data_IF_352285238823
#
_entry.id   IF_352285238823
#
_cell.length_a   1.000
_cell.length_b   1.000
_cell.length_c   1.000
_cell.angle_alpha   90.00
_cell.angle_beta   90.00
_cell.angle_gamma   90.00
#
_symmetry.space_group_name_H-M   'P 1'
#
loop_
_entity.id
_entity.type
_entity.pdbx_description
1 polymer ?
#
# COMPACT_ATOMS: atom_id res chain seq x y z
N UNK A 1 -9.99 0.22 -10.40
CA UNK A 1 -9.01 -1.01 -11.04
C UNK A 1 -9.27 -2.07 -10.39
N UNK A 2 -9.43 -3.04 -11.15
CA UNK A 2 -9.42 -4.41 -10.68
C UNK A 2 -8.26 -5.18 -11.00
N UNK A 3 -7.20 -5.72 -9.73
CA UNK A 3 -6.23 -6.96 -9.93
C UNK A 3 -6.61 -8.06 -9.37
N UNK A 4 -6.16 -9.03 -10.33
CA UNK A 4 -6.05 -10.21 -9.89
C UNK A 4 -5.18 -11.27 -9.26
N UNK A 5 -4.87 -11.72 -8.22
CA UNK A 5 -3.81 -12.09 -7.46
C UNK A 5 -3.67 -14.20 -7.91
N UNK A 6 -2.34 -14.47 -8.30
CA UNK A 6 -2.64 -16.07 -8.31
C UNK A 6 -3.77 -16.81 -7.53
N UNK A 7 -3.55 -17.72 -8.33
CA UNK A 7 -4.28 -19.10 -8.12
C UNK A 7 -4.07 -19.75 -7.00
N UNK A 8 -4.69 -19.66 -5.49
CA UNK A 8 -3.80 -20.56 -4.41
C UNK A 8 -3.82 -22.84 -5.26
N UNK A 9 -2.54 -22.78 -4.66
CA UNK A 9 -2.61 -24.47 -4.61
C UNK A 9 -2.89 -25.21 -3.44
N UNK A 10 -3.44 -25.87 -3.86
CA UNK A 10 -4.09 -26.95 -2.66
C UNK A 10 -3.73 -27.16 -1.63
N UNK A 11 -2.31 -26.67 -1.28
CA UNK A 11 -1.41 -26.71 -0.31
C UNK A 11 -0.40 -26.11 0.45
N UNK A 12 -0.86 -24.64 -0.32
CA UNK A 12 -0.40 -23.33 0.39
C UNK A 12 -1.08 -22.71 0.82
N UNK A 13 -0.80 -21.60 1.94
CA UNK A 13 -1.49 -20.70 2.37
C UNK A 13 -0.36 -19.24 1.54
N UNK A 14 -1.12 -18.45 1.12
CA UNK A 14 -0.89 -17.63 0.19
C UNK A 14 -1.44 -16.11 1.45
N UNK A 15 -0.29 -15.47 2.23
CA UNK A 15 -0.60 -13.86 2.59
C UNK A 15 -0.26 -13.00 1.64
N UNK A 16 -1.15 -12.73 1.19
CA UNK A 16 -1.33 -11.16 0.11
C UNK A 16 -1.03 -10.27 1.31
N UNK A 17 -0.52 -8.79 0.80
CA UNK A 17 -0.31 -7.60 1.47
C UNK A 17 -0.63 -6.77 -0.12
N UNK A 18 -1.99 -6.23 0.62
CA UNK A 18 -2.76 -5.05 -0.28
C UNK A 18 -2.00 -3.40 0.08
N UNK A 19 -1.75 -2.77 -0.35
CA UNK A 19 -1.05 -1.07 -0.35
C UNK A 19 -1.96 -0.23 -1.11
N UNK A 20 -2.75 0.72 -0.58
CA UNK A 20 -3.66 1.19 -0.66
C UNK A 20 -2.48 2.98 -0.92
N UNK A 21 -2.37 3.43 -1.94
CA UNK A 21 -1.72 4.74 -1.83
C UNK A 21 -2.76 6.14 -2.78
N UNK A 22 -2.99 7.08 -1.94
CA UNK A 22 -3.55 8.49 -2.83
C UNK A 22 -2.86 9.45 -2.67
N UNK A 23 -2.77 10.18 -3.74
CA UNK A 23 -2.25 11.11 -4.72
C UNK A 23 -3.07 12.54 -4.18
N UNK A 24 -4.02 12.45 -3.61
CA UNK A 24 -4.96 13.42 -3.35
C UNK A 24 -6.20 12.95 -2.10
N UNK A 25 -6.91 13.23 -1.06
CA UNK A 25 -7.66 13.17 -0.25
C UNK A 25 -9.11 12.51 -1.41
N UNK A 26 -9.31 11.75 -0.91
CA UNK A 26 -10.45 10.99 -1.09
C UNK A 26 -11.26 9.47 -0.40
N UNK A 27 -12.02 9.13 -1.11
CA UNK A 27 -12.77 7.70 -0.50
C UNK A 27 -12.72 6.94 -1.56
N UNK A 28 -12.22 5.85 -1.60
CA UNK A 28 -11.85 4.51 -2.12
C UNK A 28 -13.29 3.44 -1.40
N UNK A 29 -13.34 2.89 -2.53
CA UNK A 29 -13.91 1.29 -2.23
C UNK A 29 -12.67 0.24 -2.70
N UNK A 30 -12.34 -0.40 -1.31
CA UNK A 30 -11.44 -1.75 -1.97
C UNK A 30 -12.67 -3.21 -1.78
N UNK A 31 -12.51 -3.71 -2.84
CA UNK A 31 -13.33 -4.99 -2.98
C UNK A 31 -13.10 -6.38 -3.09
N UNK A 32 -12.73 -7.17 -2.45
CA UNK A 32 -11.46 -8.82 -2.33
C UNK A 32 -13.07 -9.35 -3.19
N UNK A 33 -12.76 -10.45 -4.01
CA UNK A 33 -13.56 -11.37 -4.47
C UNK A 33 -12.74 -12.42 -4.28
N UNK A 34 -13.36 -13.89 -3.74
CA UNK A 34 -12.79 -15.05 -4.01
C UNK A 34 -13.53 -15.34 -5.31
N UNK A 35 -12.66 -16.35 -6.19
CA UNK A 35 -13.24 -17.30 -7.13
C UNK A 35 -12.72 -18.73 -7.29
N UNK A 36 -13.88 -19.36 -7.36
CA UNK A 36 -13.77 -21.26 -7.99
C UNK A 36 -13.70 -21.55 -9.26
N UNK A 37 -12.64 -21.58 -10.03
CA UNK A 37 -12.99 -21.13 -11.65
C UNK A 37 -13.50 -20.30 -12.01
N UNK A 38 -14.76 -20.23 -12.59
CA UNK A 38 -15.41 -18.89 -12.90
C UNK A 38 -16.79 -18.38 -12.07
N UNK A 39 -16.92 -18.90 -10.67
CA UNK A 39 -17.92 -19.15 -10.12
C UNK A 39 -17.26 -18.42 -8.75
N UNK A 40 -18.23 -17.41 -8.54
CA UNK A 40 -17.56 -16.19 -7.02
C UNK A 40 -18.31 -17.15 -6.26
N UNK A 41 -17.18 -17.03 -5.01
CA UNK A 41 -17.48 -17.88 -3.67
C UNK A 41 -17.65 -16.99 -2.65
N UNK A 42 -17.17 -15.44 -2.68
CA UNK A 42 -17.02 -14.64 -1.38
C UNK A 42 -17.08 -13.42 -2.27
N UNK A 43 -17.54 -12.29 -1.53
CA UNK A 43 -16.84 -10.87 -1.84
C UNK A 43 -17.09 -9.94 -0.37
N UNK A 44 -16.28 -9.34 -0.03
CA UNK A 44 -16.19 -8.43 0.67
C UNK A 44 -15.66 -6.96 -0.20
N UNK A 45 -16.18 -5.92 0.59
CA UNK A 45 -16.26 -4.70 0.20
C UNK A 45 -16.20 -3.32 1.40
N UNK A 46 -15.14 -2.73 1.63
CA UNK A 46 -14.91 -1.39 2.54
C UNK A 46 -15.01 -0.45 1.99
N UNK A 47 -15.50 0.85 2.50
CA UNK A 47 -15.18 2.19 1.95
C UNK A 47 -13.69 2.44 2.90
N UNK A 48 -12.75 3.07 2.10
CA UNK A 48 -11.54 3.11 2.61
C UNK A 48 -11.43 5.10 2.26
N UNK A 49 -11.36 5.55 3.40
CA UNK A 49 -10.75 6.86 3.66
C UNK A 49 -9.26 7.49 3.53
N UNK A 50 -8.71 8.02 2.08
CA UNK A 50 -7.02 7.99 2.05
C UNK A 50 -7.08 9.35 2.18
N UNK A 51 -6.04 9.92 3.00
CA UNK A 51 -5.34 10.80 3.14
C UNK A 51 -4.44 10.91 1.80
N UNK A 52 -4.22 12.42 1.64
CA UNK A 52 -2.95 12.98 0.45
C UNK A 52 -1.68 12.35 1.20
N UNK A 53 -0.58 11.24 0.08
CA UNK A 53 0.42 10.55 0.74
C UNK A 53 0.66 9.76 1.91
N UNK A 54 -0.86 9.63 2.21
CA UNK A 54 -1.13 7.92 2.69
C UNK A 54 -1.15 6.92 2.14
N UNK A 55 -0.38 5.93 3.18
CA UNK A 55 -0.23 4.67 2.90
C UNK A 55 -1.35 3.81 3.69
N UNK A 56 -1.77 3.28 3.38
CA UNK A 56 -2.79 2.05 4.13
C UNK A 56 -2.17 0.49 3.69
N UNK A 57 -1.79 -0.20 4.89
CA UNK A 57 -2.37 -1.86 4.36
C UNK A 57 -3.24 -2.70 5.02
N UNK A 58 -3.41 -3.52 4.19
CA UNK A 58 -4.60 -4.68 4.81
C UNK A 58 -4.06 -6.18 4.18
N UNK A 59 -3.80 -7.11 5.14
CA UNK A 59 -3.51 -8.34 5.00
C UNK A 59 -4.60 -9.13 4.56
N UNK A 60 -4.47 -9.91 3.56
CA UNK A 60 -5.32 -10.76 3.24
C UNK A 60 -4.70 -12.51 3.07
N UNK A 61 -5.88 -12.73 3.78
CA UNK A 61 -5.42 -14.40 4.16
C UNK A 61 -6.81 -15.41 3.20
N UNK A 62 -5.74 -16.20 2.30
CA UNK A 62 -7.01 -16.60 1.46
C UNK A 62 -6.03 -18.30 1.38
N UNK A 63 -7.08 -19.56 2.27
CA UNK A 63 -6.51 -20.56 2.38
C UNK A 63 -7.87 -21.41 1.79
N UNK A 64 -7.17 -22.63 1.62
CA UNK A 64 -8.50 -23.62 1.32
C UNK A 64 -8.47 -25.32 2.21
N UNK A 65 -9.44 -25.26 2.55
CA UNK A 65 -9.16 -26.52 3.90
C UNK A 65 -10.92 -27.15 3.09
N UNK A 66 -11.97 -26.46 2.86
CA UNK A 66 -13.22 -27.49 2.86
C UNK A 66 -14.04 -26.69 1.69
N UNK A 67 -13.72 -25.35 1.78
CA UNK A 67 -14.27 -23.83 0.91
C UNK A 67 -13.02 -22.99 0.60
N UNK A 68 -13.35 -22.40 -0.38
CA UNK A 68 -12.47 -21.02 -0.12
C UNK A 68 -12.11 -20.14 0.58
N UNK A 69 -11.75 -19.90 1.74
CA UNK A 69 -11.99 -18.70 2.76
C UNK A 69 -10.76 -17.62 2.64
N UNK A 70 -11.54 -15.99 2.41
CA UNK A 70 -11.05 -15.12 2.11
C UNK A 70 -11.19 -14.14 3.27
N UNK A 71 -10.22 -13.92 3.93
CA UNK A 71 -10.17 -12.96 5.22
C UNK A 71 -9.46 -12.03 4.46
N UNK A 72 -9.99 -10.59 5.24
CA UNK A 72 -9.79 -9.48 4.60
C UNK A 72 -9.62 -8.75 6.05
N UNK A 73 -8.38 -8.14 6.44
CA UNK A 73 -8.27 -7.38 7.35
C UNK A 73 -8.99 -5.81 6.96
N UNK A 74 -9.17 -5.19 8.07
CA UNK A 74 -9.11 -4.01 8.14
C UNK A 74 -8.39 -2.74 7.42
N UNK A 75 -8.15 -1.94 6.17
CA UNK A 75 -6.74 -1.30 5.63
C UNK A 75 -6.84 -0.06 7.05
N UNK A 76 -5.53 -0.42 7.27
CA UNK A 76 -4.85 0.34 8.45
C UNK A 76 -3.15 0.84 8.18
N UNK A 77 -3.20 2.27 8.82
CA UNK A 77 -1.51 2.77 8.68
C UNK A 77 -0.87 1.88 8.92
N UNK A 78 0.36 1.21 8.45
CA UNK A 78 1.64 0.70 9.04
C UNK A 78 2.21 0.90 9.98
N UNK A 79 2.09 0.94 11.50
CA UNK A 79 3.13 1.19 12.75
C UNK A 79 3.96 -0.06 13.35
N UNK A 80 5.14 0.52 13.93
CA UNK A 80 6.17 0.11 13.76
C UNK A 80 5.70 -0.62 15.35
N UNK A 81 6.12 -2.08 16.20
CA UNK A 81 6.15 -2.21 17.13
C UNK A 81 5.62 -1.96 18.54
N UNK A 82 5.57 -0.68 18.53
CA UNK A 82 5.40 0.47 19.54
C UNK A 82 4.18 0.90 19.36
N UNK A 83 3.59 1.00 18.39
CA UNK A 83 2.48 1.48 17.85
C UNK A 83 2.45 2.59 17.19
N UNK A 84 3.69 3.26 16.94
CA UNK A 84 4.02 4.34 15.67
C UNK A 84 3.56 4.33 15.10
N UNK A 85 2.57 5.53 13.88
CA UNK A 85 2.52 5.12 12.85
C UNK A 85 3.62 5.44 11.95
N UNK A 86 3.82 4.57 10.51
CA UNK A 86 4.82 4.65 9.76
C UNK A 86 4.59 5.07 8.66
N UNK A 87 4.00 6.58 8.81
CA UNK A 87 3.66 7.21 7.64
C UNK A 87 4.35 7.57 6.23
N UNK A 88 5.86 6.50 6.41
CA UNK A 88 6.54 6.55 4.86
C UNK A 88 7.24 5.51 4.86
N UNK A 89 6.61 4.00 5.64
CA UNK A 89 6.75 2.88 4.96
C UNK A 89 5.84 2.61 3.81
N UNK A 90 6.73 3.13 2.79
CA UNK A 90 6.10 3.16 1.53
C UNK A 90 5.87 1.41 0.52
N UNK A 91 6.52 0.66 1.33
CA UNK A 91 6.27 -0.71 0.76
C UNK A 91 5.48 -1.86 1.41
N UNK A 92 5.70 -0.83 3.08
CA UNK A 92 4.32 -1.40 3.94
C UNK A 92 5.09 -2.47 4.64
N UNK A 93 6.29 -2.79 4.89
CA UNK A 93 6.82 -3.62 5.61
C UNK A 93 6.90 -3.66 6.69
N UNK A 94 6.54 -2.91 7.74
CA UNK A 94 6.60 -2.40 8.77
C UNK A 94 7.52 -1.72 9.16
N UNK A 95 8.61 -1.11 8.39
CA UNK A 95 9.67 -0.32 8.78
C UNK A 95 10.08 0.94 7.45
N UNK A 96 10.41 1.84 8.12
CA UNK A 96 11.07 3.01 7.19
C UNK A 96 12.55 2.99 7.24
N UNK A 97 12.83 2.45 5.84
CA UNK A 97 14.28 2.28 5.56
C UNK A 97 14.74 2.68 4.53
N UNK A 98 15.82 1.79 3.80
CA UNK A 98 16.08 2.65 2.62
C UNK A 98 15.56 2.17 1.49
N UNK A 99 15.25 1.26 1.32
CA UNK A 99 13.48 1.01 -0.04
C UNK A 99 12.61 1.97 0.54
N UNK A 100 12.36 2.61 1.03
CA UNK A 100 11.61 4.07 1.27
C UNK A 100 11.81 5.07 0.41
N UNK A 101 13.04 5.77 1.00
CA UNK A 101 13.84 6.25 0.37
C UNK A 101 14.22 6.58 -0.84
N UNK A 102 14.76 5.20 -1.22
CA UNK A 102 15.18 4.65 -2.88
C UNK A 102 13.46 4.61 -3.85
N UNK A 103 12.43 4.66 -3.06
CA UNK A 103 10.98 4.59 -3.88
C UNK A 103 11.26 6.18 -4.42
N UNK A 104 11.25 7.30 -3.52
CA UNK A 104 10.74 8.50 -4.01
C UNK A 104 12.47 8.90 -4.52
N UNK A 105 13.66 8.74 -4.46
CA UNK A 105 14.83 8.65 -4.85
C UNK A 105 14.93 8.47 -6.35
N UNK A 106 14.55 7.54 -6.68
CA UNK A 106 14.33 6.67 -8.04
C UNK A 106 13.66 7.51 -9.46
N UNK A 107 12.61 8.55 -8.54
CA UNK A 107 12.10 9.69 -9.26
C UNK A 107 12.81 10.87 -9.03
N UNK A 108 14.29 11.34 -8.65
CA UNK A 108 14.63 12.32 -8.33
C UNK A 108 14.69 13.39 -9.33
N UNK A 109 14.50 14.91 -9.18
CA UNK A 109 14.49 15.98 -9.99
C UNK A 109 13.71 15.46 -11.20
N UNK A 110 12.22 15.31 -10.88
CA UNK A 110 11.26 15.16 -12.02
C UNK A 110 10.07 16.05 -11.00
N UNK A 111 9.67 17.05 -12.49
CA UNK A 111 8.61 17.33 -11.76
C UNK A 111 7.10 17.70 -12.45
N UNK A 112 6.49 18.26 -12.14
CA UNK A 112 5.00 18.14 -13.38
C UNK A 112 4.82 17.97 -14.25
N UNK A 113 4.00 17.16 -15.00
CA UNK A 113 4.38 16.68 -16.52
C UNK A 113 5.72 16.06 -16.90
N UNK A 114 6.99 15.88 -16.43
CA UNK A 114 7.55 14.97 -16.68
C UNK A 114 7.15 13.08 -16.65
N UNK A 115 7.79 12.57 -17.52
CA UNK A 115 7.09 11.42 -17.68
C UNK A 115 7.42 10.25 -16.74
N UNK A 116 8.11 10.84 -15.46
CA UNK A 116 8.48 9.68 -14.32
C UNK A 116 7.98 10.29 -13.07
N UNK A 117 7.46 12.12 -13.07
CA UNK A 117 6.37 12.29 -11.91
C UNK A 117 5.67 11.38 -11.15
N UNK A 118 5.52 11.44 -10.21
CA UNK A 118 4.82 10.41 -9.22
C UNK A 118 4.26 11.89 -8.31
N UNK A 119 3.05 12.27 -8.31
CA UNK A 119 2.32 13.16 -7.06
C UNK A 119 2.32 12.48 -5.67
N UNK A 120 2.00 11.38 -5.69
CA UNK A 120 2.52 10.88 -4.73
C UNK A 120 3.89 10.73 -3.56
N UNK A 121 4.40 11.29 -4.51
CA UNK A 121 5.73 11.40 -4.12
C UNK A 121 6.48 12.46 -3.38
N UNK A 122 5.54 13.86 -3.75
CA UNK A 122 5.86 15.38 -3.77
C UNK A 122 5.18 15.52 -2.39
N UNK A 123 5.87 15.38 -1.75
CA UNK A 123 5.79 15.05 -0.09
C UNK A 123 5.73 16.71 0.58
N UNK A 124 6.19 17.63 -0.24
CA UNK A 124 5.37 19.00 0.43
C UNK A 124 4.74 19.70 -0.75
N UNK A 125 3.87 18.98 -2.11
CA UNK A 125 3.73 19.69 -2.73
C UNK A 125 3.81 21.05 -3.56
N UNK A 126 5.11 21.05 -3.78
CA UNK A 126 5.97 21.99 -4.54
C UNK A 126 5.58 22.24 -6.12
N UNK A 127 5.57 20.90 -6.76
CA UNK A 127 5.49 20.09 -8.22
C UNK A 127 6.10 19.63 -8.35
N UNK A 128 7.48 19.35 -7.68
CA UNK A 128 8.70 18.85 -7.88
C UNK A 128 9.18 17.85 -6.77
N UNK A 129 10.03 16.52 -7.29
CA UNK A 129 10.45 15.83 -6.43
C UNK A 129 12.08 15.78 -6.52
N UNK A 130 11.92 16.67 -5.17
CA UNK A 130 13.69 16.97 -4.85
C UNK A 130 13.91 16.54 -3.65
N UNK A 131 15.54 16.85 -2.47
CA UNK A 131 16.06 16.52 -1.92
C UNK A 131 14.93 16.59 -0.27
N UNK A 132 13.97 17.91 -0.56
CA UNK A 132 12.87 18.11 0.31
C UNK A 132 12.31 17.07 0.88
N UNK A 133 11.65 16.06 -0.56
CA UNK A 133 10.68 15.14 -0.11
C UNK A 133 11.78 13.99 0.26
N UNK A 134 12.67 14.17 -0.15
CA UNK A 134 13.71 12.44 0.24
C UNK A 134 14.00 12.97 1.83
N UNK A 135 14.42 14.07 2.05
CA UNK A 135 14.40 14.83 3.76
C UNK A 135 13.09 14.45 4.47
N UNK A 136 12.04 14.26 4.13
CA UNK A 136 10.90 13.97 4.94
C UNK A 136 10.96 12.64 5.24
N UNK A 137 11.21 11.84 3.87
CA UNK A 137 11.39 10.18 4.43
C UNK A 137 12.55 9.87 5.47
N UNK A 138 13.90 10.82 5.29
CA UNK A 138 14.98 10.46 5.82
C UNK A 138 15.10 10.50 7.70
N UNK A 139 14.27 11.98 7.86
CA UNK A 139 13.66 12.51 9.20
C UNK A 139 12.94 11.54 9.85
N UNK A 140 11.91 10.81 9.48
CA UNK A 140 10.66 10.32 9.95
C UNK A 140 11.35 8.33 10.64
N UNK A 141 12.47 8.38 10.36
CA UNK A 141 13.32 7.06 10.78
C UNK A 141 12.91 7.16 12.52
N UNK A 142 12.17 5.92 12.73
CA UNK A 142 12.15 5.88 14.20
C UNK A 142 13.58 5.17 14.40
N UNK A 143 13.90 5.73 15.73
CA UNK A 143 15.18 6.04 16.38
C UNK A 143 16.37 4.71 15.87
N UNK A 144 17.59 5.18 15.21
CA UNK A 144 18.61 4.58 14.66
C UNK A 144 19.35 3.98 16.19
#
# INVERSE_FOLDING_TARGET
>A
MTISLPSLRDDADYDYRIVLRASENGTGHLTVKGYEGYAETGSESEAVELEVHQVLRSDLLAYSDEELIVDFGQPEIPTASDGTPLLYDFDADGRIDDKDIGRVSSLWNTCEGDPGYDPFFDLDDDGCLTILDIMRVVNSRPGQ
#
